data_IF_025143533045
#
_entry.id   IF_025143533045
#
_cell.length_a   1.000
_cell.length_b   1.000
_cell.length_c   1.000
_cell.angle_alpha   90.00
_cell.angle_beta   90.00
_cell.angle_gamma   90.00
#
_symmetry.space_group_name_H-M   'P 1'
#
loop_
_entity.id
_entity.type
_entity.pdbx_description
1 polymer ?
#
# COMPACT_ATOMS: atom_id res chain seq x y z
N UNK A 1 -42.73 -0.72 13.48
CA UNK A 1 -41.40 -0.14 11.84
C UNK A 1 -39.89 -0.18 12.76
N UNK A 2 -39.00 -0.92 12.52
CA UNK A 2 -37.50 -1.03 12.94
C UNK A 2 -37.03 -1.30 11.75
N UNK A 3 -36.95 0.10 11.04
CA UNK A 3 -35.09 -0.64 9.67
C UNK A 3 -34.35 -0.75 10.38
N UNK A 4 -33.63 -2.25 9.92
CA UNK A 4 -32.50 -2.89 10.51
C UNK A 4 -31.72 -2.13 8.87
N UNK A 5 -30.75 -1.13 9.98
CA UNK A 5 -29.35 -0.67 8.68
C UNK A 5 -28.30 -2.02 8.60
N UNK A 6 -28.53 -2.56 7.12
CA UNK A 6 -27.75 -3.25 6.89
C UNK A 6 -26.35 -2.22 6.47
N UNK A 7 -25.03 -3.21 7.07
CA UNK A 7 -24.21 -2.89 6.96
C UNK A 7 -23.99 -2.56 5.14
N UNK A 8 -23.33 -1.29 5.50
CA UNK A 8 -22.62 -1.03 4.29
C UNK A 8 -21.61 -1.58 3.92
N UNK A 9 -21.49 -2.84 3.26
CA UNK A 9 -20.27 -3.67 2.67
C UNK A 9 -18.94 -2.95 2.37
N UNK A 10 -18.38 -2.28 2.77
CA UNK A 10 -17.33 -1.31 1.83
C UNK A 10 -16.61 -1.79 1.10
N UNK A 11 -16.83 -1.38 0.18
CA UNK A 11 -15.83 -1.95 -1.33
C UNK A 11 -14.39 -1.62 -0.77
N UNK A 12 -13.62 -2.49 -0.51
CA UNK A 12 -12.00 -2.62 -0.07
C UNK A 12 -11.76 -2.74 -1.67
N UNK A 13 -10.89 -1.35 -2.48
CA UNK A 13 -10.88 -1.57 -4.06
C UNK A 13 -9.00 -1.80 -3.68
N UNK A 14 -8.77 -3.04 -3.78
CA UNK A 14 -7.74 -3.57 -4.03
C UNK A 14 -7.06 -2.81 -5.74
N UNK A 15 -6.30 -1.77 -5.53
CA UNK A 15 -5.74 -1.16 -6.55
C UNK A 15 -4.35 -1.56 -7.29
N UNK A 16 -4.40 -2.68 -8.03
CA UNK A 16 -3.50 -3.66 -8.51
C UNK A 16 -2.94 -3.12 -9.89
N UNK A 17 -1.32 -2.73 -10.19
CA UNK A 17 -1.19 -2.34 -10.99
C UNK A 17 -0.35 -3.44 -11.49
N UNK A 18 -0.56 -4.66 -12.89
CA UNK A 18 0.03 -5.26 -13.02
C UNK A 18 1.81 -5.37 -12.81
N UNK A 19 2.48 -5.92 -11.94
CA UNK A 19 3.66 -5.91 -12.04
C UNK A 19 4.08 -7.30 -12.47
N UNK A 20 4.97 -7.75 -13.50
CA UNK A 20 5.15 -9.01 -14.43
C UNK A 20 6.95 -10.05 -13.78
N UNK A 21 7.21 -8.56 -12.52
CA UNK A 21 8.64 -9.30 -12.22
C UNK A 21 8.66 -9.38 -10.50
N UNK A 22 9.72 -10.43 -10.33
CA UNK A 22 9.40 -10.20 -8.54
C UNK A 22 9.96 -9.41 -8.07
N UNK A 23 9.70 -8.90 -7.39
CA UNK A 23 10.66 -7.97 -5.86
C UNK A 23 11.20 -8.68 -4.46
N UNK A 24 12.08 -8.85 -4.67
CA UNK A 24 12.84 -9.59 -3.34
C UNK A 24 12.96 -9.40 -2.31
N UNK A 25 12.53 -7.28 -2.42
CA UNK A 25 12.98 -6.91 -0.78
C UNK A 25 11.76 -5.82 -0.64
N UNK A 26 10.91 -6.20 0.44
CA UNK A 26 9.68 -5.66 -0.13
C UNK A 26 9.11 -4.70 1.52
N UNK A 27 8.93 -3.78 1.49
CA UNK A 27 8.95 -2.67 3.25
C UNK A 27 6.99 -2.58 2.93
N UNK A 28 6.56 -3.07 4.10
CA UNK A 28 4.80 -2.89 4.37
C UNK A 28 4.93 -1.80 5.44
N UNK A 29 4.88 -0.24 5.52
CA UNK A 29 4.37 0.79 6.27
C UNK A 29 2.88 0.52 6.71
N UNK A 30 3.09 -0.08 8.15
CA UNK A 30 1.61 0.62 8.77
C UNK A 30 0.96 1.83 9.32
N UNK A 31 -0.04 2.38 8.54
CA UNK A 31 -0.08 3.83 9.27
C UNK A 31 -1.35 3.47 9.99
N UNK A 32 -1.83 4.68 10.77
CA UNK A 32 -2.96 4.94 11.28
C UNK A 32 -4.16 5.15 10.27
N UNK A 33 -5.50 4.52 10.65
CA UNK A 33 -6.62 4.92 9.41
C UNK A 33 -6.92 6.47 10.08
N UNK A 34 -7.02 7.35 11.00
CA UNK A 34 -7.14 8.20 11.16
C UNK A 34 -6.89 9.15 10.37
N UNK A 35 -5.46 9.14 9.58
CA UNK A 35 -5.09 10.16 8.47
C UNK A 35 -4.94 9.47 6.98
N UNK A 36 -6.50 9.08 7.11
CA UNK A 36 -6.86 8.55 5.41
C UNK A 36 -6.53 9.13 4.64
N UNK A 37 -6.82 10.77 4.55
CA UNK A 37 -6.72 11.95 3.57
C UNK A 37 -5.24 12.18 2.93
N UNK A 38 -4.28 12.46 4.05
CA UNK A 38 -3.04 12.26 3.73
C UNK A 38 -2.48 10.69 3.11
N UNK A 39 -2.85 9.76 3.69
CA UNK A 39 -3.09 8.13 3.13
C UNK A 39 -3.30 8.48 1.51
N UNK A 40 -4.64 8.89 1.16
CA UNK A 40 -4.74 8.90 0.32
C UNK A 40 -4.48 10.03 -1.07
N UNK A 41 -3.90 10.95 -0.68
CA UNK A 41 -2.96 12.23 -1.60
C UNK A 41 -1.61 11.64 -1.97
N UNK A 42 -0.87 11.09 -0.86
CA UNK A 42 0.26 10.25 -1.20
C UNK A 42 -0.03 8.87 -1.96
N UNK A 43 -1.17 8.15 -2.52
CA UNK A 43 -1.55 7.32 -2.69
C UNK A 43 -1.93 7.81 -4.64
N UNK A 44 -2.64 8.85 -4.50
CA UNK A 44 -2.54 9.61 -5.63
C UNK A 44 -1.11 10.10 -6.31
N UNK A 45 -0.52 10.94 -5.73
CA UNK A 45 0.98 11.25 -6.16
C UNK A 45 1.79 10.04 -6.33
N UNK A 46 2.03 8.84 -6.07
CA UNK A 46 2.36 7.61 -6.51
C UNK A 46 1.90 6.98 -8.09
N UNK A 47 0.34 7.05 -7.87
CA UNK A 47 -0.09 6.93 -8.90
C UNK A 47 0.36 7.62 -10.18
N UNK A 48 0.41 9.27 -10.12
CA UNK A 48 0.84 9.93 -10.71
C UNK A 48 2.03 10.11 -11.57
N UNK A 49 3.15 9.17 -10.56
CA UNK A 49 4.62 9.47 -11.05
C UNK A 49 4.45 7.61 -11.67
N UNK A 50 3.84 6.82 -11.31
CA UNK A 50 3.22 6.05 -12.44
C UNK A 50 3.35 5.82 -13.64
N UNK A 51 2.20 7.55 -14.25
CA UNK A 51 1.87 7.48 -15.75
C UNK A 51 3.61 7.92 -16.42
N UNK A 52 4.40 8.81 -15.59
CA UNK A 52 5.51 8.79 -16.10
C UNK A 52 6.77 7.99 -16.01
N UNK A 53 6.63 7.12 -14.78
CA UNK A 53 7.91 5.80 -14.81
C UNK A 53 6.94 4.41 -14.27
N UNK A 54 6.75 3.99 -15.11
CA UNK A 54 6.10 2.73 -14.85
C UNK A 54 6.70 1.53 -14.45
N UNK A 55 8.05 1.88 -13.82
CA UNK A 55 8.66 0.92 -12.94
C UNK A 55 8.62 1.08 -11.16
N UNK A 56 7.80 2.51 -11.02
CA UNK A 56 6.89 2.72 -9.62
C UNK A 56 5.83 1.52 -9.80
N UNK A 57 5.67 1.63 -8.10
CA UNK A 57 4.36 0.61 -7.89
C UNK A 57 4.29 1.03 -6.38
N UNK A 58 2.92 0.57 -6.17
CA UNK A 58 2.47 0.81 -4.70
C UNK A 58 0.97 -0.23 -4.63
N UNK A 59 1.21 -1.12 -3.30
CA UNK A 59 -0.06 -1.87 -3.18
C UNK A 59 -0.63 -1.57 -1.43
N UNK A 60 -2.10 -1.17 -1.61
CA UNK A 60 -2.32 -0.70 -0.24
C UNK A 60 -3.66 -1.50 -0.06
N UNK A 61 -3.78 -2.01 1.23
CA UNK A 61 -4.76 -2.78 1.99
C UNK A 61 -5.39 -1.43 3.51
N UNK A 62 -6.38 -1.58 3.13
CA UNK A 62 -7.30 -0.63 4.07
C UNK A 62 -8.13 -1.80 4.76
N UNK A 63 -7.56 -1.78 6.33
CA UNK A 63 -8.85 -2.98 7.03
C UNK A 63 -8.23 -2.99 8.18
N UNK A 64 -8.87 -1.98 8.93
CA UNK A 64 -9.04 -1.69 10.31
C UNK A 64 -7.80 -0.80 10.40
N UNK A 65 -6.07 -0.92 9.92
CA UNK A 65 -5.04 -0.63 9.55
C UNK A 65 -4.91 -0.24 7.84
N UNK A 66 -4.24 0.94 7.70
CA UNK A 66 -3.45 0.61 6.33
C UNK A 66 -2.05 0.63 6.16
N UNK A 67 -2.02 -0.69 5.69
CA UNK A 67 -0.91 -1.49 5.14
C UNK A 67 -0.36 -0.86 3.47
N UNK A 68 0.72 -0.08 3.18
CA UNK A 68 0.98 0.27 2.70
C UNK A 68 2.36 0.03 1.42
N UNK A 69 2.74 -0.48 0.91
CA UNK A 69 3.66 -1.08 0.36
C UNK A 69 4.17 -0.57 -0.75
N UNK A 70 5.54 -0.06 -0.90
CA UNK A 70 6.13 0.61 -2.19
C UNK A 70 7.06 -0.32 -2.79
N UNK A 71 7.12 0.01 -4.22
CA UNK A 71 8.60 -0.68 -4.97
C UNK A 71 8.85 0.14 -6.06
N UNK A 72 9.90 -0.62 -6.54
CA UNK A 72 10.71 0.29 -7.89
C UNK A 72 11.60 -0.52 -8.16
N UNK A 73 10.92 -1.37 -9.73
CA UNK A 73 11.68 -1.93 -10.79
C UNK A 73 12.93 -2.21 -10.70
N UNK A 74 13.84 -1.35 -10.58
CA UNK A 74 15.53 -1.09 -10.75
C UNK A 74 15.91 -1.38 -9.64
N UNK A 75 15.69 -1.51 -8.58
CA UNK A 75 15.98 -1.06 -7.24
C UNK A 75 17.32 -0.07 -6.94
N UNK A 76 16.96 0.91 -7.29
CA UNK A 76 18.20 1.95 -7.19
C UNK A 76 18.32 2.42 -5.71
N UNK A 77 19.56 3.16 -5.52
CA UNK A 77 19.98 3.47 -4.33
C UNK A 77 19.55 4.65 -3.67
N UNK A 78 18.64 5.22 -4.30
CA UNK A 78 17.73 6.69 -3.84
C UNK A 78 16.12 5.78 -4.41
N UNK A 79 15.41 5.91 -3.48
CA UNK A 79 13.46 5.61 -3.85
C UNK A 79 13.18 6.82 -4.24
N UNK A 80 12.28 6.69 -5.34
CA UNK A 80 11.51 7.15 -5.90
C UNK A 80 10.66 8.66 -5.25
N UNK A 81 11.16 10.13 -5.48
CA UNK A 81 10.55 11.10 -4.87
C UNK A 81 8.86 11.07 -4.69
N UNK A 82 8.29 9.96 -5.41
CA UNK A 82 6.73 10.06 -4.98
C UNK A 82 6.55 9.50 -3.39
N UNK A 83 7.59 8.66 -3.33
CA UNK A 83 7.45 7.87 -1.78
C UNK A 83 7.71 8.78 -0.60
N UNK A 84 8.43 10.17 -0.83
CA UNK A 84 8.38 11.18 0.06
C UNK A 84 7.28 11.45 1.07
N UNK A 85 6.15 11.63 0.26
CA UNK A 85 4.59 12.09 0.90
C UNK A 85 4.31 10.81 2.27
N UNK A 86 4.69 9.13 1.76
CA UNK A 86 4.71 8.28 2.40
C UNK A 86 5.70 8.05 3.40
N UNK A 87 6.62 8.61 3.38
CA UNK A 87 7.87 8.41 4.37
C UNK A 87 7.37 9.72 5.41
N UNK A 88 6.91 10.63 5.03
CA UNK A 88 7.16 11.93 6.08
C UNK A 88 5.75 12.09 6.47
N UNK A 89 4.48 10.96 6.87
CA UNK A 89 3.51 10.78 7.24
C UNK A 89 3.64 10.74 8.56
N UNK A 90 3.57 11.17 9.44
CA UNK A 90 3.42 11.33 11.18
C UNK A 90 2.30 10.14 11.62
N UNK A 91 1.61 9.46 10.42
CA UNK A 91 0.60 8.32 10.97
C UNK A 91 1.62 7.02 10.62
N UNK A 92 2.80 6.82 10.61
CA UNK A 92 3.50 5.97 10.67
C UNK A 92 3.28 5.10 12.09
N UNK A 93 2.77 3.78 12.07
CA UNK A 93 2.86 3.04 13.17
C UNK A 93 3.86 2.06 13.20
N UNK A 94 4.40 1.19 12.17
CA UNK A 94 5.19 0.60 12.23
C UNK A 94 5.57 0.33 10.98
N UNK A 95 7.13 -0.38 10.22
CA UNK A 95 7.39 -0.47 8.96
C UNK A 95 7.75 -2.50 9.52
N UNK A 96 7.20 -2.71 8.61
CA UNK A 96 7.16 -4.80 8.56
C UNK A 96 7.83 -4.93 7.28
N UNK A 97 8.90 -5.72 7.36
CA UNK A 97 9.62 -6.86 6.47
C UNK A 97 9.40 -7.97 6.25
N UNK A 98 7.77 -8.35 5.55
CA UNK A 98 7.65 -9.55 5.27
C UNK A 98 8.40 -10.32 4.93
N UNK A 99 8.79 -12.06 5.01
CA UNK A 99 9.04 -12.74 4.19
C UNK A 99 8.01 -13.02 3.00
N UNK A 100 8.73 -12.78 1.46
CA UNK A 100 7.68 -13.13 0.67
C UNK A 100 8.60 -13.68 -0.48
N UNK A 101 8.06 -14.60 -1.29
CA UNK A 101 8.53 -15.66 -2.36
C UNK A 101 9.39 -14.08 -3.41
N UNK A 102 8.79 -12.92 -3.30
CA UNK A 102 8.79 -11.97 -4.85
C UNK A 102 7.43 -12.12 -5.66
N UNK A 103 6.67 -12.65 -5.11
CA UNK A 103 5.73 -12.99 -6.38
C UNK A 103 4.07 -12.16 -6.16
N UNK A 104 3.93 -11.60 -6.94
CA UNK A 104 2.21 -10.99 -6.86
C UNK A 104 1.25 -11.29 -5.92
N UNK A 105 1.04 -12.78 -5.77
CA UNK A 105 0.24 -13.39 -4.68
C UNK A 105 0.94 -13.25 -3.17
N UNK A 106 1.94 -13.95 -3.06
CA UNK A 106 3.20 -13.89 -1.69
C UNK A 106 2.81 -12.49 -1.51
N UNK A 107 2.94 -11.33 -2.17
CA UNK A 107 2.76 -9.86 -1.36
C UNK A 107 1.59 -9.73 -1.30
N UNK A 108 0.30 -9.86 -2.16
CA UNK A 108 -1.23 -9.77 -1.47
C UNK A 108 -1.03 -10.27 -0.02
N UNK A 109 -0.96 -11.50 -0.17
CA UNK A 109 -0.95 -12.06 1.78
C UNK A 109 -0.64 -11.54 2.55
N UNK A 110 0.80 -11.32 2.09
CA UNK A 110 1.42 -10.56 3.61
C UNK A 110 1.01 -9.20 3.51
N UNK A 111 0.24 -8.48 2.94
CA UNK A 111 -0.19 -7.00 3.27
C UNK A 111 -1.87 -7.47 3.41
N UNK A 112 -2.48 -8.33 3.04
CA UNK A 112 -3.67 -8.95 4.10
C UNK A 112 -3.29 -9.30 5.65
N UNK A 113 -2.08 -10.04 6.05
CA UNK A 113 -1.92 -10.36 7.13
C UNK A 113 -1.67 -9.27 8.14
N UNK A 114 -0.88 -8.11 7.48
CA UNK A 114 -0.43 -6.69 8.34
C UNK A 114 -2.00 -6.22 8.16
N UNK A 115 -2.70 -6.01 7.45
CA UNK A 115 -3.45 -4.92 7.33
C UNK A 115 -4.70 -6.21 8.13
N UNK A 116 -4.87 -7.11 8.59
CA UNK A 116 -5.51 -7.30 10.05
C UNK A 116 -4.72 -7.62 11.03
N UNK A 117 -3.82 -7.13 11.54
CA UNK A 117 -3.02 -7.05 12.57
C UNK A 117 -2.98 -5.17 13.32
#
# INVERSE_FOLDING_TARGET
MAASSTPTRRRITILIVPLRVAVPTLNINVYSPEDHVAIEKATVAVQQAQEEDPKIGLFANFNGSVAVSMFHRDHTAEPPKAFELFHNLRSLVTTVLPSTSGTPPSFSQALGEVGHA
#
